data_IF_250053779256
#
_entry.id   IF_250053779256
#
_cell.length_a   1.000
_cell.length_b   1.000
_cell.length_c   1.000
_cell.angle_alpha   90.00
_cell.angle_beta   90.00
_cell.angle_gamma   90.00
#
_symmetry.space_group_name_H-M   'P 1'
#
loop_
_entity.id
_entity.type
_entity.pdbx_description
1 polymer ?
#
# COMPACT_ATOMS: atom_id res chain seq x y z
N UNK A 1 -0.20 -16.05 -14.68
CA UNK A 1 -0.31 -15.90 -12.82
C UNK A 1 -0.65 -16.45 -11.65
N UNK A 2 -1.88 -17.00 -11.59
CA UNK A 2 -2.09 -18.41 -10.35
C UNK A 2 -2.35 -19.48 -10.94
N UNK A 3 -1.55 -19.67 -11.94
CA UNK A 3 -1.01 -21.17 -12.33
C UNK A 3 0.57 -21.15 -11.98
N UNK A 4 1.24 -20.42 -11.72
CA UNK A 4 2.78 -20.53 -11.72
C UNK A 4 2.27 -20.12 -10.20
N UNK A 5 1.56 -19.70 -9.38
CA UNK A 5 1.69 -19.58 -7.85
C UNK A 5 0.70 -21.01 -7.26
N UNK A 6 0.23 -21.92 -8.34
CA UNK A 6 -0.54 -23.12 -7.90
C UNK A 6 0.58 -23.91 -7.98
N UNK A 7 1.61 -24.21 -9.48
CA UNK A 7 3.12 -24.75 -9.47
C UNK A 7 4.07 -24.70 -8.32
N UNK A 8 4.15 -23.42 -7.65
CA UNK A 8 4.46 -23.31 -6.64
C UNK A 8 4.71 -23.89 -5.25
N UNK A 9 3.22 -23.62 -5.21
CA UNK A 9 2.67 -24.07 -3.84
C UNK A 9 2.45 -25.28 -3.73
N UNK A 10 2.84 -25.92 -4.95
CA UNK A 10 2.55 -27.94 -5.14
C UNK A 10 4.10 -28.13 -4.78
N UNK A 11 5.13 -27.67 -5.09
CA UNK A 11 6.13 -27.53 -5.00
C UNK A 11 6.74 -27.76 -3.57
N UNK A 12 5.92 -26.65 -3.08
CA UNK A 12 6.35 -26.12 -1.29
C UNK A 12 5.54 -27.58 -0.51
N UNK A 13 4.46 -28.42 -1.01
CA UNK A 13 4.06 -29.09 0.14
C UNK A 13 4.87 -30.75 -0.30
N UNK A 14 5.38 -30.78 -1.38
CA UNK A 14 6.46 -31.68 -1.85
C UNK A 14 7.65 -31.64 -1.04
N UNK A 15 8.47 -29.89 -1.04
CA UNK A 15 9.49 -30.13 -0.22
C UNK A 15 9.85 -30.40 1.28
N UNK A 16 8.33 -30.70 1.69
CA UNK A 16 8.55 -31.63 3.61
C UNK A 16 9.24 -32.32 3.89
N UNK A 17 9.55 -32.52 4.75
CA UNK A 17 10.77 -33.26 5.13
C UNK A 17 10.15 -35.25 5.03
N UNK A 18 9.08 -35.16 4.96
CA UNK A 18 8.86 -36.31 4.62
C UNK A 18 8.32 -37.34 2.84
N UNK A 19 9.05 -36.24 2.67
CA UNK A 19 8.36 -36.59 0.87
C UNK A 19 9.53 -36.31 -0.04
N UNK A 20 10.74 -34.97 0.10
CA UNK A 20 12.05 -34.61 -0.70
C UNK A 20 12.39 -34.11 0.80
N UNK A 21 12.56 -33.57 1.42
CA UNK A 21 13.46 -33.01 2.59
C UNK A 21 14.40 -32.27 1.84
N UNK A 22 13.69 -31.29 1.17
CA UNK A 22 14.46 -30.45 0.08
C UNK A 22 14.46 -29.04 0.52
N UNK A 23 16.13 -28.48 0.85
CA UNK A 23 15.96 -27.29 1.25
C UNK A 23 15.39 -26.46 -0.46
N UNK A 24 16.36 -26.70 -1.28
CA UNK A 24 16.83 -26.35 -2.99
C UNK A 24 14.82 -26.39 -3.45
N UNK A 25 14.32 -27.44 -3.28
CA UNK A 25 12.83 -27.58 -3.38
C UNK A 25 12.29 -26.20 -2.79
N UNK A 26 12.43 -25.90 -1.69
CA UNK A 26 11.84 -25.31 -0.60
C UNK A 26 12.09 -23.74 -1.42
N UNK A 27 13.58 -23.46 -1.48
CA UNK A 27 13.74 -21.80 -2.66
C UNK A 27 13.33 -22.14 -3.28
N UNK A 28 13.55 -22.92 -4.52
CA UNK A 28 12.42 -22.85 -5.93
C UNK A 28 10.65 -22.47 -5.69
N UNK A 29 10.29 -23.35 -4.69
CA UNK A 29 8.60 -23.10 -4.84
C UNK A 29 8.64 -21.42 -3.88
N UNK A 30 9.38 -21.07 -3.34
CA UNK A 30 9.18 -19.49 -2.70
C UNK A 30 9.70 -18.71 -4.09
N UNK A 31 10.21 -18.92 -4.71
CA UNK A 31 11.02 -17.88 -5.79
C UNK A 31 9.65 -18.14 -7.12
N UNK A 32 9.01 -19.62 -7.28
CA UNK A 32 7.82 -19.48 -8.29
C UNK A 32 6.91 -18.59 -8.15
N UNK A 33 6.15 -18.84 -6.29
CA UNK A 33 5.27 -18.08 -5.91
C UNK A 33 5.63 -16.71 -5.68
N UNK A 34 6.58 -16.22 -5.79
CA UNK A 34 7.07 -14.84 -5.80
C UNK A 34 6.76 -14.05 -7.25
N UNK A 35 7.30 -15.03 -8.34
CA UNK A 35 6.95 -14.55 -9.30
C UNK A 35 5.39 -14.50 -9.85
N UNK A 36 5.03 -15.21 -9.53
CA UNK A 36 3.48 -15.76 -9.57
C UNK A 36 2.81 -14.55 -9.10
N UNK A 37 3.22 -13.79 -7.49
CA UNK A 37 2.55 -12.41 -7.32
C UNK A 37 2.60 -11.34 -7.67
N UNK A 38 3.60 -11.03 -9.03
CA UNK A 38 3.56 -9.94 -9.47
C UNK A 38 2.59 -9.93 -10.25
N UNK A 39 1.24 -10.38 -10.25
CA UNK A 39 0.01 -10.21 -10.89
C UNK A 39 -0.94 -8.57 -10.48
N UNK A 40 -0.17 -8.10 -9.10
CA UNK A 40 -0.84 -7.55 -8.54
C UNK A 40 -0.87 -6.18 -9.41
N UNK A 41 0.31 -6.15 -10.36
CA UNK A 41 0.66 -5.03 -11.07
C UNK A 41 -0.40 -5.00 -12.17
N UNK A 42 -0.44 -6.23 -13.05
CA UNK A 42 -1.29 -6.45 -13.85
C UNK A 42 -2.58 -6.48 -13.48
N UNK A 43 -3.66 -6.70 -12.71
CA UNK A 43 -4.37 -6.08 -12.22
C UNK A 43 -4.45 -4.70 -11.99
N UNK A 44 -4.04 -3.76 -11.27
CA UNK A 44 -3.73 -2.53 -11.36
C UNK A 44 -3.89 -1.83 -12.96
N UNK A 45 -3.03 -2.50 -13.77
CA UNK A 45 -3.24 -2.04 -15.41
C UNK A 45 -4.22 -1.91 -15.94
N UNK A 46 -5.14 -3.59 -15.72
CA UNK A 46 -6.20 -3.64 -15.88
C UNK A 46 -7.41 -3.07 -15.77
N UNK A 47 -7.62 -2.84 -14.42
CA UNK A 47 -8.55 -1.77 -13.66
C UNK A 47 -8.50 -0.56 -14.61
N UNK A 48 -6.74 0.10 -14.09
CA UNK A 48 -6.50 1.67 -15.03
C UNK A 48 -6.82 1.94 -16.48
N UNK A 49 -7.10 0.63 -16.72
CA UNK A 49 -7.37 0.33 -18.80
C UNK A 49 -8.89 0.61 -18.80
N UNK A 50 -9.73 0.10 -17.82
CA UNK A 50 -11.60 -0.13 -18.18
C UNK A 50 -11.66 1.00 -17.37
N UNK A 51 -11.41 1.93 -16.69
CA UNK A 51 -11.95 3.36 -15.75
C UNK A 51 -11.26 4.59 -16.01
N UNK A 52 -12.32 5.40 -15.96
CA UNK A 52 -12.33 6.71 -16.25
C UNK A 52 -11.11 7.38 -14.81
N UNK A 53 -10.17 8.32 -15.39
CA UNK A 53 -9.15 9.34 -14.61
C UNK A 53 -10.16 9.10 -12.90
N UNK A 54 -11.53 9.56 -13.03
CA UNK A 54 -12.74 9.99 -11.86
C UNK A 54 -12.94 8.88 -11.27
N UNK A 55 -13.16 7.98 -11.41
CA UNK A 55 -13.43 6.67 -11.15
C UNK A 55 -12.53 5.67 -10.45
N UNK A 56 -11.07 5.66 -11.32
CA UNK A 56 -10.11 4.66 -10.95
C UNK A 56 -9.95 4.80 -9.70
N UNK A 57 -9.83 5.73 -8.82
CA UNK A 57 -8.75 5.67 -7.18
C UNK A 57 -10.17 4.97 -6.42
N UNK A 58 -11.50 4.61 -6.44
CA UNK A 58 -12.15 4.38 -5.83
C UNK A 58 -12.10 2.89 -6.65
N UNK A 59 -11.87 1.92 -7.69
CA UNK A 59 -11.39 0.63 -8.42
C UNK A 59 -10.40 0.26 -7.85
N UNK A 60 -9.57 0.80 -7.79
CA UNK A 60 -7.55 1.14 -6.82
C UNK A 60 -7.95 0.74 -5.61
N UNK A 61 -8.38 1.41 -4.87
CA UNK A 61 -8.79 1.59 -3.32
C UNK A 61 -9.33 0.23 -3.20
N UNK A 62 -10.36 -0.31 -3.65
CA UNK A 62 -11.43 -2.06 -4.00
C UNK A 62 -10.44 -2.45 -4.12
N UNK A 63 -9.46 -2.39 -5.10
CA UNK A 63 -8.36 -3.54 -5.48
C UNK A 63 -7.19 -3.65 -4.59
N UNK A 64 -6.90 -2.60 -3.35
CA UNK A 64 -6.18 -2.50 -2.06
C UNK A 64 -6.79 -3.02 -1.27
N UNK A 65 -7.71 -2.79 -0.60
CA UNK A 65 -8.71 -3.40 0.40
C UNK A 65 -8.62 -5.05 0.27
N UNK A 66 -8.99 -5.39 -1.39
CA UNK A 66 -9.03 -6.98 -1.08
C UNK A 66 -8.13 -7.57 -1.26
N UNK A 67 -6.33 -7.05 -1.42
CA UNK A 67 -5.29 -7.65 -1.54
C UNK A 67 -5.03 -7.33 -0.05
N UNK A 68 -5.09 -6.13 0.85
CA UNK A 68 -4.83 -6.21 2.47
C UNK A 68 -5.97 -7.37 3.54
N UNK A 69 -7.18 -7.40 2.71
CA UNK A 69 -7.88 -8.71 3.68
C UNK A 69 -7.30 -9.86 3.55
N UNK A 70 -7.15 -9.92 2.38
CA UNK A 70 -5.93 -11.71 2.01
C UNK A 70 -5.09 -11.50 2.76
N UNK A 71 -4.18 -10.51 3.04
CA UNK A 71 -2.99 -10.37 4.53
C UNK A 71 -3.70 -10.57 5.52
N UNK A 72 -4.54 -9.99 6.16
CA UNK A 72 -5.50 -10.02 7.12
C UNK A 72 -5.56 -11.22 7.57
N UNK A 73 -6.45 -11.88 6.91
CA UNK A 73 -6.98 -13.42 6.49
C UNK A 73 -5.87 -14.72 6.94
N UNK A 74 -5.07 -14.37 5.85
CA UNK A 74 -4.56 -15.56 5.70
C UNK A 74 -3.53 -16.39 7.20
N UNK A 75 -3.23 -15.18 8.01
CA UNK A 75 -2.26 -15.87 9.46
C UNK A 75 -4.07 -16.60 10.01
N UNK A 76 -4.99 -16.31 9.94
CA UNK A 76 -6.21 -16.82 10.75
C UNK A 76 -6.44 -18.57 10.01
N UNK A 77 -6.36 -18.39 8.87
CA UNK A 77 -6.55 -19.56 8.04
C UNK A 77 -5.84 -20.29 8.49
N UNK A 78 -4.35 -20.29 8.58
CA UNK A 78 -3.38 -20.91 9.43
C UNK A 78 -3.39 -21.61 10.78
N UNK A 79 -4.33 -21.06 11.35
CA UNK A 79 -3.79 -20.95 12.80
C UNK A 79 -5.48 -22.46 12.81
N UNK A 80 -6.54 -22.33 11.71
CA UNK A 80 -7.74 -23.24 11.82
C UNK A 80 -6.92 -24.63 11.25
N UNK A 81 -5.93 -24.69 10.45
CA UNK A 81 -5.39 -26.41 10.35
C UNK A 81 -4.28 -26.20 10.88
N UNK A 82 -3.62 -25.52 12.27
CA UNK A 82 -2.43 -26.01 12.96
C UNK A 82 -2.38 -27.07 13.40
N UNK A 83 -3.40 -27.76 13.82
CA UNK A 83 -3.86 -28.93 14.50
C UNK A 83 -3.87 -30.01 13.52
N UNK A 84 -3.94 -29.72 12.48
CA UNK A 84 -4.19 -30.97 11.42
C UNK A 84 -2.44 -32.24 11.51
N UNK A 85 -2.51 -33.20 11.91
CA UNK A 85 -1.47 -34.12 11.96
C UNK A 85 -2.01 -35.59 11.16
N UNK A 86 -2.24 -35.32 9.94
CA UNK A 86 -2.48 -36.83 9.60
C UNK A 86 -1.90 -36.63 7.45
N UNK A 87 -2.16 -38.11 7.32
CA UNK A 87 -0.86 -38.13 6.20
C UNK A 87 -2.12 -38.78 5.30
N UNK A 88 -2.30 -37.97 3.96
CA UNK A 88 -2.75 -37.79 2.68
C UNK A 88 -1.78 -37.94 1.75
N UNK A 89 -2.33 -39.41 0.51
CA UNK A 89 -1.61 -39.02 -0.60
C UNK A 89 0.03 -39.06 -0.37
N UNK A 90 0.53 -39.56 0.79
CA UNK A 90 2.22 -39.67 0.87
C UNK A 90 2.81 -38.14 1.39
N UNK A 91 1.84 -37.28 1.30
CA UNK A 91 1.96 -36.00 2.15
C UNK A 91 1.66 -35.97 3.82
N UNK A 92 2.64 -35.67 4.31
CA UNK A 92 2.17 -35.09 6.17
C UNK A 92 1.60 -33.86 5.75
N UNK A 93 0.51 -33.64 6.31
CA UNK A 93 -0.14 -32.53 6.07
C UNK A 93 0.12 -32.26 8.61
N UNK A 94 1.25 -31.23 8.33
CA UNK A 94 1.37 -30.78 9.66
C UNK A 94 0.95 -28.81 9.50
N UNK A 95 1.65 -28.32 10.79
CA UNK A 95 1.51 -27.29 10.82
C UNK A 95 2.11 -26.39 9.98
N UNK A 96 2.85 -27.03 8.99
CA UNK A 96 3.98 -26.21 8.08
C UNK A 96 3.43 -26.31 6.68
N UNK A 97 2.85 -27.71 6.53
CA UNK A 97 1.99 -27.97 5.13
C UNK A 97 0.65 -27.66 4.82
N UNK A 98 -0.20 -27.66 5.92
CA UNK A 98 -1.31 -27.48 5.83
C UNK A 98 -1.73 -25.90 5.84
N UNK A 99 -1.76 -24.85 5.72
CA UNK A 99 -1.56 -23.55 5.33
C UNK A 99 -1.06 -23.46 3.68
N UNK A 100 -0.21 -24.42 3.11
CA UNK A 100 0.01 -24.48 1.48
C UNK A 100 -0.81 -25.18 1.06
N UNK A 101 -1.67 -25.58 1.62
CA UNK A 101 -2.65 -26.60 0.78
C UNK A 101 -3.80 -25.82 0.74
N UNK A 102 -4.62 -25.35 1.58
CA UNK A 102 -5.45 -23.69 1.62
C UNK A 102 -4.87 -22.78 0.04
N UNK A 103 -3.64 -21.94 0.07
CA UNK A 103 -3.38 -21.95 -0.86
C UNK A 103 -3.46 -22.14 -2.20
N UNK A 104 -2.75 -23.70 -2.16
CA UNK A 104 -3.36 -24.42 -3.54
C UNK A 104 -4.74 -24.51 -4.10
N UNK A 105 -6.01 -24.41 -2.86
CA UNK A 105 -7.41 -24.57 -3.37
C UNK A 105 -7.59 -22.91 -3.68
N UNK A 106 -6.90 -21.86 -2.94
CA UNK A 106 -7.46 -20.75 -3.67
C UNK A 106 -6.67 -20.05 -4.82
N UNK A 107 -5.86 -20.89 -5.28
CA UNK A 107 -5.17 -20.62 -6.66
C UNK A 107 -6.03 -21.49 -7.35
N UNK A 108 -6.64 -22.82 -7.45
CA UNK A 108 -7.65 -23.53 -8.13
C UNK A 108 -8.62 -22.89 -8.32
N UNK A 109 -8.96 -21.95 -7.39
CA UNK A 109 -10.30 -21.43 -7.26
C UNK A 109 -10.39 -20.22 -7.94
N UNK A 110 -9.12 -19.18 -8.23
CA UNK A 110 -8.88 -18.51 -8.59
C UNK A 110 -8.70 -18.53 -10.13
N UNK A 111 -8.26 -19.81 -10.46
CA UNK A 111 -7.84 -19.83 -12.15
C UNK A 111 -9.18 -20.34 -12.36
N UNK A 112 -10.48 -20.89 -11.81
CA UNK A 112 -12.01 -21.32 -12.35
C UNK A 112 -12.54 -19.88 -12.25
N UNK A 113 -12.32 -19.09 -11.25
CA UNK A 113 -13.05 -18.09 -11.37
C UNK A 113 -12.40 -16.73 -12.36
N UNK A 114 -11.45 -17.00 -12.97
CA UNK A 114 -10.99 -16.27 -13.78
C UNK A 114 -10.96 -16.56 -15.31
N UNK A 115 -11.22 -18.10 -15.38
CA UNK A 115 -11.79 -18.62 -16.50
C UNK A 115 -13.56 -18.48 -16.55
N UNK A 116 -14.53 -18.48 -15.68
CA UNK A 116 -15.89 -18.82 -15.72
C UNK A 116 -16.46 -17.47 -15.86
N UNK A 117 -15.73 -16.45 -15.01
CA UNK A 117 -16.59 -15.02 -14.31
C UNK A 117 -16.21 -13.68 -14.97
N UNK A 118 -14.87 -13.79 -15.57
CA UNK A 118 -14.24 -12.96 -16.03
C UNK A 118 -14.47 -12.76 -18.02
N UNK A 119 -14.91 -11.30 -18.17
CA UNK A 119 -15.40 -10.53 -18.89
C UNK A 119 -14.59 -9.68 -19.72
N UNK A 120 -13.93 -10.58 -21.09
CA UNK A 120 -13.08 -9.24 -21.71
C UNK A 120 -13.71 -8.74 -22.57
N UNK A 121 -14.67 -8.41 -22.81
CA UNK A 121 -15.61 -7.21 -23.01
C UNK A 121 -15.80 -6.07 -22.39
N UNK A 122 -15.59 -5.95 -21.36
CA UNK A 122 -16.25 -4.77 -20.34
C UNK A 122 -15.17 -3.99 -20.88
N UNK A 123 -15.44 -2.52 -21.34
CA UNK A 123 -14.69 -1.45 -21.36
C UNK A 123 -14.97 -0.03 -21.14
N UNK A 124 -14.34 0.56 -20.99
CA UNK A 124 -14.76 2.32 -20.00
C UNK A 124 -16.33 2.71 -20.59
N UNK A 125 -16.40 2.71 -21.48
CA UNK A 125 -18.33 2.45 -21.92
C UNK A 125 -19.04 2.20 -20.84
N UNK A 126 -18.99 1.51 -20.48
CA UNK A 126 -20.16 0.26 -19.87
C UNK A 126 -19.40 0.82 -18.08
N UNK A 127 -19.23 1.80 -17.56
CA UNK A 127 -19.18 2.75 -16.44
C UNK A 127 -19.81 3.40 -15.96
N UNK A 128 -20.59 3.52 -15.01
CA UNK A 128 -21.55 4.59 -14.50
C UNK A 128 -21.04 5.78 -14.83
N UNK A 129 -21.96 6.64 -15.28
CA UNK A 129 -21.94 7.87 -16.30
C UNK A 129 -21.56 8.58 -15.09
N UNK A 130 -20.59 9.76 -15.75
CA UNK A 130 -20.29 10.86 -14.75
C UNK A 130 -21.11 12.13 -14.76
N UNK A 131 -21.49 12.65 -13.55
CA UNK A 131 -22.26 13.66 -13.37
C UNK A 131 -21.77 14.45 -14.11
N UNK A 132 -23.08 16.12 -14.66
CA UNK A 132 -22.45 17.19 -15.48
C UNK A 132 -21.43 17.84 -14.59
N UNK A 133 -21.94 17.80 -13.14
CA UNK A 133 -20.78 18.72 -12.40
C UNK A 133 -19.62 18.57 -12.83
N UNK A 134 -19.16 16.82 -12.28
CA UNK A 134 -17.35 16.53 -12.90
C UNK A 134 -17.09 16.46 -14.16
N UNK A 135 -17.59 17.13 -14.95
CA UNK A 135 -17.47 17.18 -16.37
C UNK A 135 -16.88 19.02 -16.68
N UNK A 136 -17.75 20.00 -15.79
CA UNK A 136 -17.69 21.09 -15.85
C UNK A 136 -15.96 21.54 -15.13
N UNK A 137 -16.38 20.79 -13.69
CA UNK A 137 -15.26 21.43 -13.01
C UNK A 137 -13.62 21.02 -13.63
N UNK A 138 -13.58 19.56 -14.29
CA UNK A 138 -12.41 19.28 -15.30
C UNK A 138 -12.60 19.74 -16.22
N UNK A 139 -12.54 20.66 -16.69
CA UNK A 139 -12.98 21.48 -18.36
C UNK A 139 -12.26 22.89 -17.92
N UNK A 140 -11.99 23.46 -16.73
CA UNK A 140 -12.00 24.80 -16.47
C UNK A 140 -10.22 24.75 -15.71
N UNK A 141 -10.44 23.39 -14.59
CA UNK A 141 -9.55 22.89 -13.55
C UNK A 141 -8.07 22.51 -14.54
N UNK A 142 -8.21 21.93 -15.24
CA UNK A 142 -6.97 21.12 -16.07
C UNK A 142 -6.31 21.60 -17.13
N UNK A 143 -7.45 22.85 -17.16
CA UNK A 143 -6.17 23.86 -18.52
C UNK A 143 -5.48 24.97 -17.41
N UNK A 144 -5.71 25.35 -16.43
CA UNK A 144 -5.14 26.53 -15.78
C UNK A 144 -3.78 25.66 -14.80
N UNK A 145 -4.00 24.73 -14.16
CA UNK A 145 -3.04 23.99 -12.83
C UNK A 145 -1.86 22.80 -13.69
N UNK A 146 -1.77 22.84 -14.66
CA UNK A 146 -0.64 21.50 -15.01
C UNK A 146 0.81 21.49 -14.27
N UNK A 147 0.68 20.87 -13.02
CA UNK A 147 2.15 21.57 -12.39
C UNK A 147 3.64 20.78 -13.71
N UNK A 148 4.77 22.02 -12.94
CA UNK A 148 5.72 22.17 -14.09
C UNK A 148 6.35 20.36 -14.24
N UNK A 149 6.85 19.99 -15.05
CA UNK A 149 7.10 18.48 -15.13
C UNK A 149 8.44 17.81 -14.11
N UNK A 150 9.36 19.10 -13.89
CA UNK A 150 10.13 19.38 -12.77
C UNK A 150 9.86 18.88 -11.31
N UNK A 151 8.89 19.99 -11.07
CA UNK A 151 8.12 19.36 -10.06
C UNK A 151 7.31 17.62 -9.76
N UNK A 152 6.93 17.28 -10.75
CA UNK A 152 6.49 16.23 -10.82
C UNK A 152 7.49 14.88 -10.89
N UNK A 153 8.39 15.10 -11.63
CA UNK A 153 9.52 14.23 -11.17
C UNK A 153 10.55 14.51 -10.17
N UNK A 154 10.54 15.12 -9.46
CA UNK A 154 10.76 15.31 -7.81
C UNK A 154 9.82 14.54 -7.14
N UNK A 155 8.47 15.03 -7.60
CA UNK A 155 7.74 13.74 -6.11
C UNK A 155 7.69 12.08 -6.77
N UNK A 156 7.66 12.29 -7.91
CA UNK A 156 7.36 10.82 -8.20
C UNK A 156 8.92 10.45 -7.98
N UNK A 157 10.01 10.93 -7.55
CA UNK A 157 11.28 10.45 -6.77
C UNK A 157 11.28 10.00 -5.46
N UNK A 158 10.34 11.55 -4.74
CA UNK A 158 9.88 11.07 -2.87
C UNK A 158 8.95 10.00 -2.91
N UNK A 159 7.77 10.13 -3.68
CA UNK A 159 6.47 8.76 -3.83
C UNK A 159 7.14 7.41 -4.18
N UNK A 160 8.14 7.02 -4.70
CA UNK A 160 9.28 5.73 -5.14
C UNK A 160 9.39 5.51 -3.83
N UNK A 161 10.05 6.37 -2.94
CA UNK A 161 11.01 6.58 -1.90
C UNK A 161 10.21 6.30 -0.76
N UNK A 162 9.19 7.13 -0.73
CA UNK A 162 7.81 7.04 0.75
C UNK A 162 7.65 5.06 0.17
N UNK A 163 6.83 4.95 -0.80
CA UNK A 163 6.42 3.57 -0.99
C UNK A 163 7.63 2.25 -0.57
N UNK A 164 8.93 2.56 -1.23
CA UNK A 164 9.83 1.72 -0.20
C UNK A 164 10.17 1.35 0.77
N UNK A 165 9.88 2.49 1.79
CA UNK A 165 9.81 2.68 3.09
C UNK A 165 8.82 2.26 3.93
N UNK A 166 7.80 2.13 3.46
CA UNK A 166 5.99 1.61 3.74
C UNK A 166 6.26 0.18 3.42
N UNK A 167 6.57 -0.30 1.99
CA UNK A 167 6.30 -1.84 1.61
C UNK A 167 7.35 -2.72 2.63
N UNK A 168 8.99 -1.75 2.94
CA UNK A 168 10.05 -2.68 3.57
C UNK A 168 9.56 -2.77 4.96
N UNK A 169 8.78 -1.72 5.88
CA UNK A 169 9.00 -1.67 7.11
C UNK A 169 7.98 -2.82 7.21
N UNK A 170 6.93 -2.86 6.49
CA UNK A 170 5.85 -3.25 6.31
C UNK A 170 6.16 -5.72 6.39
N UNK A 171 7.30 -5.27 5.58
CA UNK A 171 7.46 -6.67 5.16
C UNK A 171 8.86 -7.03 6.43
N UNK A 172 9.18 -6.27 7.10
CA UNK A 172 10.42 -6.31 8.08
C UNK A 172 9.49 -7.00 9.66
N UNK A 173 8.38 -6.32 9.63
CA UNK A 173 7.06 -6.86 10.78
C UNK A 173 6.22 -7.70 10.12
N UNK A 174 5.93 -8.17 9.15
CA UNK A 174 5.82 -9.93 8.66
C UNK A 174 6.42 -10.55 9.27
N UNK A 175 8.17 -10.56 9.35
CA UNK A 175 8.89 -11.54 9.94
C UNK A 175 9.19 -11.42 11.64
N UNK A 176 8.97 -10.13 11.71
CA UNK A 176 9.53 -10.19 13.42
C UNK A 176 7.86 -11.03 14.54
N UNK A 177 7.37 -10.36 13.61
CA UNK A 177 5.70 -10.23 14.78
C UNK A 177 5.28 -11.43 15.22
N UNK A 178 6.01 -13.15 14.76
CA UNK A 178 5.67 -13.81 15.40
C UNK A 178 7.14 -14.26 16.58
N UNK A 179 8.16 -14.03 16.37
CA UNK A 179 9.37 -13.62 17.13
C UNK A 179 9.04 -13.31 18.08
N UNK A 180 8.30 -11.70 18.07
CA UNK A 180 8.30 -10.79 19.25
C UNK A 180 7.27 -11.13 19.77
N UNK A 181 5.75 -11.26 19.25
CA UNK A 181 4.92 -12.11 20.37
C UNK A 181 5.58 -13.73 20.95
N UNK A 182 5.95 -14.15 20.89
CA UNK A 182 7.11 -15.61 21.85
C UNK A 182 7.44 -15.26 22.33
N UNK A 183 8.46 -14.10 22.31
CA UNK A 183 9.32 -13.69 22.78
C UNK A 183 8.89 -13.08 24.07
N UNK A 184 7.62 -12.23 24.33
CA UNK A 184 6.78 -11.54 25.02
C UNK A 184 5.64 -12.04 25.54
N UNK A 185 5.19 -13.23 25.38
CA UNK A 185 4.72 -14.55 25.96
C UNK A 185 5.34 -15.00 26.53
N UNK A 186 6.68 -15.39 26.54
CA UNK A 186 7.34 -16.76 26.71
C UNK A 186 7.18 -17.78 26.53
N UNK A 187 6.20 -18.14 25.39
CA UNK A 187 5.85 -19.30 24.72
C UNK A 187 6.73 -19.85 24.00
N UNK A 188 6.97 -21.06 23.61
CA UNK A 188 7.40 -22.33 23.59
C UNK A 188 7.32 -22.33 21.65
N UNK A 189 8.76 -22.01 20.88
CA UNK A 189 8.30 -21.47 19.57
C UNK A 189 7.85 -22.94 18.92
N UNK A 190 8.04 -23.98 19.75
CA UNK A 190 7.78 -25.07 18.86
C UNK A 190 6.53 -26.43 19.25
N UNK A 191 5.36 -25.30 20.04
CA UNK A 191 4.28 -25.58 20.84
C UNK A 191 3.22 -25.30 19.31
N UNK A 192 2.21 -25.90 19.29
CA UNK A 192 1.09 -25.47 18.02
C UNK A 192 0.89 -24.52 18.81
N UNK A 193 0.07 -24.72 19.88
CA UNK A 193 -0.35 -23.69 20.49
C UNK A 193 -0.39 -22.33 20.51
N UNK A 194 1.05 -22.35 20.70
CA UNK A 194 2.13 -20.24 20.83
C UNK A 194 2.11 -20.23 19.41
N UNK A 195 2.33 -20.93 18.70
CA UNK A 195 2.02 -20.57 16.92
C UNK A 195 0.70 -20.38 16.39
N UNK A 196 -0.33 -20.83 16.94
CA UNK A 196 -1.68 -20.61 17.22
C UNK A 196 -2.38 -19.22 17.80
N UNK A 197 -2.10 -18.75 18.48
CA UNK A 197 -2.76 -18.01 19.27
C UNK A 197 -1.33 -16.44 18.94
N UNK A 198 -0.33 -16.55 18.68
CA UNK A 198 0.77 -15.36 17.87
C UNK A 198 -0.21 -15.51 16.05
N UNK A 199 -0.68 -16.28 15.71
CA UNK A 199 -1.12 -16.12 14.43
C UNK A 199 -2.89 -15.58 14.60
N UNK A 200 -3.09 -15.94 15.51
CA UNK A 200 -4.64 -15.20 16.17
C UNK A 200 -4.32 -13.46 16.11
N UNK A 201 -3.75 -13.22 17.08
CA UNK A 201 -2.81 -11.99 17.46
C UNK A 201 -2.75 -11.18 15.79
N UNK A 202 -1.77 -11.71 15.20
CA UNK A 202 -2.04 -11.39 13.75
C UNK A 202 -3.03 -11.12 13.27
N UNK A 203 -4.11 -11.91 13.18
CA UNK A 203 -5.25 -11.92 12.32
C UNK A 203 -6.24 -10.87 12.83
N UNK A 204 -6.90 -11.02 14.02
CA UNK A 204 -6.85 -9.87 14.77
C UNK A 204 -6.49 -8.23 14.30
N UNK A 205 -5.31 -8.18 14.43
CA UNK A 205 -4.84 -6.88 14.26
C UNK A 205 -5.02 -6.66 12.53
N UNK A 206 -4.63 -7.11 12.09
CA UNK A 206 -4.90 -7.36 10.14
C UNK A 206 -6.64 -6.97 10.09
N UNK A 207 -7.42 -7.37 10.71
CA UNK A 207 -8.75 -7.41 10.62
C UNK A 207 -9.39 -5.78 11.13
N UNK A 208 -8.50 -5.28 12.45
CA UNK A 208 -8.51 -3.96 12.80
C UNK A 208 -8.06 -2.79 11.82
N UNK A 209 -7.18 -3.51 10.75
CA UNK A 209 -7.05 -3.00 9.79
C UNK A 209 -7.48 -2.24 8.36
N UNK A 210 -8.55 -2.94 8.62
CA UNK A 210 -9.50 -2.49 7.77
C UNK A 210 -10.27 -1.54 7.98
N UNK A 211 -10.42 -1.59 9.16
CA UNK A 211 -11.17 0.14 9.76
C UNK A 211 -10.31 0.71 9.03
N UNK A 212 -8.96 1.20 9.16
CA UNK A 212 -8.17 2.40 8.41
C UNK A 212 -8.55 2.02 6.76
N UNK A 213 -8.72 1.15 6.46
CA UNK A 213 -9.36 1.38 5.17
C UNK A 213 -10.86 2.18 4.95
N UNK A 214 -11.85 1.62 5.62
CA UNK A 214 -13.15 2.34 5.61
C UNK A 214 -12.72 4.06 6.33
N UNK A 215 -11.58 4.17 6.86
CA UNK A 215 -11.69 5.17 7.63
C UNK A 215 -10.82 6.14 6.36
N UNK A 216 -10.00 5.79 5.74
CA UNK A 216 -9.87 6.82 4.24
C UNK A 216 -11.02 7.17 3.10
N UNK A 217 -11.54 5.71 2.86
CA UNK A 217 -12.63 6.00 2.18
C UNK A 217 -13.80 7.02 2.95
N UNK A 218 -14.08 7.09 4.02
CA UNK A 218 -15.21 8.17 4.94
C UNK A 218 -14.66 9.47 4.78
N UNK A 219 -13.15 10.05 5.06
CA UNK A 219 -12.56 10.87 4.94
C UNK A 219 -12.38 11.64 3.90
N UNK A 220 -12.35 10.88 2.70
CA UNK A 220 -11.58 11.42 1.44
C UNK A 220 -11.45 12.38 1.01
N UNK A 221 -13.07 13.26 1.75
CA UNK A 221 -12.78 14.73 1.24
C UNK A 221 -12.62 15.56 2.14
N UNK A 222 -12.51 15.05 3.42
CA UNK A 222 -12.11 16.12 4.41
C UNK A 222 -10.39 16.14 4.55
N UNK A 223 -9.74 15.05 4.19
CA UNK A 223 -8.17 14.48 4.40
C UNK A 223 -7.36 14.58 3.06
N UNK A 224 -6.72 15.60 3.21
CA UNK A 224 -5.90 15.32 1.80
C UNK A 224 -5.23 14.12 1.76
N UNK A 225 -4.87 13.74 1.00
CA UNK A 225 -3.78 12.09 0.49
C UNK A 225 -2.21 12.62 1.47
N UNK A 226 -1.39 13.73 1.40
CA UNK A 226 -0.20 13.94 1.45
C UNK A 226 -0.54 13.99 3.26
N UNK A 227 -1.57 14.32 3.84
CA UNK A 227 -1.96 14.70 5.14
C UNK A 227 -1.93 12.94 5.67
N UNK A 228 -3.13 12.23 4.63
CA UNK A 228 -2.88 10.88 5.30
C UNK A 228 -1.64 10.11 5.26
N UNK A 229 -1.26 10.24 3.66
CA UNK A 229 0.36 9.57 3.94
C UNK A 229 1.22 10.02 5.19
N UNK A 230 1.29 11.51 5.84
CA UNK A 230 2.14 11.99 6.87
C UNK A 230 1.10 11.07 8.19
N UNK A 231 -0.11 10.81 8.37
CA UNK A 231 -0.58 10.24 9.68
C UNK A 231 -0.16 8.72 9.37
N UNK A 232 -0.09 8.28 8.20
CA UNK A 232 0.55 6.50 7.93
C UNK A 232 2.16 6.13 8.45
N UNK A 233 3.20 7.11 8.20
CA UNK A 233 4.35 7.25 8.77
C UNK A 233 4.60 8.07 9.80
N UNK A 234 4.13 8.50 10.59
CA UNK A 234 3.89 9.33 12.11
C UNK A 234 3.41 7.89 12.47
N UNK A 235 1.87 7.01 12.92
CA UNK A 235 1.87 5.97 13.16
C UNK A 235 2.94 5.19 13.39
N UNK A 236 3.24 4.47 11.91
CA UNK A 236 4.67 3.94 12.02
C UNK A 236 5.71 4.17 12.93
N UNK A 237 6.06 5.30 13.22
CA UNK A 237 7.31 5.95 13.99
C UNK A 237 6.52 5.87 14.94
N UNK A 238 5.32 5.91 15.50
CA UNK A 238 4.89 5.78 17.10
C UNK A 238 5.37 4.12 17.58
N UNK A 239 4.59 3.37 16.92
CA UNK A 239 4.71 1.93 17.32
C UNK A 239 6.06 1.36 17.28
N UNK A 240 7.17 1.96 15.84
CA UNK A 240 8.42 2.00 16.34
C UNK A 240 9.44 2.38 17.39
N UNK A 241 8.83 3.69 18.03
CA UNK A 241 9.65 4.38 19.22
C UNK A 241 9.10 3.47 20.20
N UNK A 242 7.69 2.79 20.63
CA UNK A 242 7.63 2.82 21.27
C UNK A 242 8.31 0.62 21.65
N UNK A 243 8.39 0.08 20.34
CA UNK A 243 9.39 -1.21 20.23
C UNK A 243 10.71 -0.94 21.04
N UNK A 244 10.85 0.57 21.01
CA UNK A 244 12.44 0.54 21.32
C UNK A 244 12.77 1.41 22.72
N UNK A 245 11.91 2.04 23.11
CA UNK A 245 11.61 2.78 24.27
C UNK A 245 11.22 2.20 25.48
N UNK A 246 10.33 1.17 25.43
CA UNK A 246 9.93 0.61 26.12
C UNK A 246 11.27 -0.49 27.20
N UNK A 247 11.21 -0.64 28.65
CA UNK A 247 12.19 -1.45 29.63
C UNK A 247 12.38 -2.69 29.33
N UNK A 248 13.55 -3.09 29.40
CA UNK A 248 14.28 -4.16 29.57
C UNK A 248 14.04 -5.26 29.40
N UNK A 249 12.19 -5.24 29.47
CA UNK A 249 11.03 -6.05 29.11
C UNK A 249 9.75 -5.77 28.80
N UNK A 250 9.62 -6.01 27.47
CA UNK A 250 8.54 -5.68 26.42
C UNK A 250 7.32 -6.48 26.99
N UNK A 251 6.30 -5.88 27.84
CA UNK A 251 4.95 -6.56 28.30
C UNK A 251 4.08 -6.59 26.69
N UNK A 252 3.21 -7.60 27.19
CA UNK A 252 1.79 -7.79 25.75
C UNK A 252 1.16 -6.45 25.37
N UNK A 253 0.62 -5.94 26.81
CA UNK A 253 -0.30 -4.71 26.49
C UNK A 253 0.73 -3.67 25.84
N UNK A 254 1.59 -3.26 25.66
CA UNK A 254 2.81 -2.56 24.56
C UNK A 254 3.16 -3.25 23.66
N UNK A 255 3.12 -4.42 23.27
CA UNK A 255 3.28 -5.21 21.80
C UNK A 255 1.99 -5.02 21.30
N UNK A 256 0.26 -4.82 21.53
CA UNK A 256 0.06 -4.71 21.22
C UNK A 256 -0.80 -3.32 20.70
N UNK A 257 -0.12 -2.41 21.58
CA UNK A 257 -0.51 -1.55 21.64
C UNK A 257 0.41 -0.87 20.06
N UNK A 258 2.11 -1.08 20.36
CA UNK A 258 3.15 -0.88 19.17
C UNK A 258 2.59 -1.68 17.87
N UNK A 259 1.96 -2.94 17.85
CA UNK A 259 1.21 -3.44 16.87
C UNK A 259 0.20 -2.59 16.34
N UNK A 260 -0.86 -2.06 16.86
CA UNK A 260 -1.97 -1.60 16.59
C UNK A 260 -1.58 -0.48 15.43
N UNK A 261 -0.68 0.14 16.27
CA UNK A 261 -0.09 1.45 15.73
C UNK A 261 0.33 1.27 13.97
N UNK A 262 1.51 0.36 14.23
CA UNK A 262 1.77 -0.05 12.69
C UNK A 262 1.34 -0.86 11.70
N UNK A 263 0.85 -2.41 12.32
CA UNK A 263 0.33 -2.82 11.46
C UNK A 263 -0.88 -2.95 11.28
N UNK A 264 -2.23 -2.36 11.94
CA UNK A 264 -3.69 -1.83 12.04
C UNK A 264 -3.68 -0.48 11.40
N UNK A 265 -2.76 0.45 11.80
CA UNK A 265 -2.74 2.12 10.93
C UNK A 265 -1.95 2.40 9.92
N UNK A 266 -0.91 2.68 10.79
CA UNK A 266 0.15 2.90 9.47
C UNK A 266 0.57 2.03 8.51
N UNK A 267 0.68 0.87 8.18
CA UNK A 267 0.86 -0.09 7.19
C UNK A 267 -0.31 0.32 6.10
N UNK A 268 -1.62 -0.19 6.70
CA UNK A 268 -2.69 0.22 5.65
C UNK A 268 -2.36 1.56 5.04
N UNK A 269 -2.59 2.61 5.93
CA UNK A 269 -2.81 3.94 5.56
C UNK A 269 -1.21 4.27 4.48
N UNK A 270 -0.33 4.08 4.79
CA UNK A 270 1.14 4.43 3.77
C UNK A 270 0.85 3.59 2.70
N UNK A 271 0.57 1.93 2.39
CA UNK A 271 0.66 1.45 1.41
C UNK A 271 -0.77 1.39 0.53
N UNK A 272 -1.83 2.29 1.01
CA UNK A 272 -3.23 2.08 0.07
C UNK A 272 -2.94 3.81 -0.20
N UNK A 273 -2.23 4.94 0.41
CA UNK A 273 -2.41 6.31 0.09
C UNK A 273 -1.09 6.80 -0.60
N UNK A 274 -0.23 5.92 -0.41
CA UNK A 274 0.99 6.49 -1.51
C UNK A 274 0.59 6.10 -2.50
N UNK A 275 0.26 5.19 -2.96
CA UNK A 275 0.22 4.99 -4.55
C UNK A 275 -1.10 5.34 -4.94
N UNK A 276 -2.21 6.08 -4.19
CA UNK A 276 -3.30 6.54 -4.49
C UNK A 276 -2.54 7.74 -4.97
N UNK A 277 -2.18 9.18 -3.83
CA UNK A 277 -1.32 10.14 -4.26
C UNK A 277 0.05 10.01 -5.16
N UNK A 278 0.45 9.00 -5.31
CA UNK A 278 1.31 8.92 -6.81
C UNK A 278 0.40 9.27 -8.01
N UNK A 279 -0.57 7.86 -7.57
CA UNK A 279 -1.06 7.80 -9.50
C UNK A 279 -1.95 9.96 -9.13
N UNK A 280 -2.54 10.38 -8.25
CA UNK A 280 -2.69 11.29 -8.79
C UNK A 280 -2.10 12.76 -9.06
N UNK A 281 -0.41 12.47 -8.54
CA UNK A 281 0.29 13.16 -9.35
C UNK A 281 0.86 13.41 -10.44
N UNK A 282 0.56 11.98 -10.91
CA UNK A 282 1.00 11.78 -12.58
C UNK A 282 0.09 12.29 -13.14
N UNK A 283 -1.13 12.28 -13.06
CA UNK A 283 -2.79 12.60 -13.42
C UNK A 283 -2.64 12.34 -15.00
N UNK A 284 -2.58 12.99 -15.97
CA UNK A 284 -2.73 11.93 -17.20
C UNK A 284 -1.60 11.55 -17.67
N UNK A 285 -0.45 11.50 -17.48
CA UNK A 285 0.67 11.26 -17.85
C UNK A 285 1.06 9.55 -18.41
N UNK A 286 2.27 9.38 -19.12
CA UNK A 286 2.52 7.99 -19.22
C UNK A 286 2.23 7.40 -17.31
N UNK A 287 1.37 6.95 -17.18
CA UNK A 287 1.60 6.31 -15.43
C UNK A 287 1.93 4.70 -15.61
N UNK A 288 1.80 3.99 -16.61
CA UNK A 288 2.57 2.68 -16.63
C UNK A 288 3.80 2.73 -16.30
N UNK A 289 4.78 3.42 -16.74
CA UNK A 289 6.34 3.04 -16.41
C UNK A 289 6.40 3.16 -15.07
N UNK A 290 5.99 4.70 -14.62
CA UNK A 290 6.27 5.29 -13.17
C UNK A 290 5.65 4.18 -12.31
N UNK A 291 4.39 3.76 -12.65
CA UNK A 291 4.03 2.73 -11.69
C UNK A 291 4.36 1.52 -11.60
N UNK A 292 5.08 0.93 -12.66
CA UNK A 292 5.87 0.02 -12.76
C UNK A 292 7.28 0.00 -11.99
N UNK A 293 7.88 1.42 -11.80
CA UNK A 293 8.73 1.44 -10.99
C UNK A 293 8.52 1.41 -9.57
N UNK A 294 7.71 2.46 -9.35
CA UNK A 294 7.13 2.51 -7.62
C UNK A 294 6.48 0.81 -7.16
N UNK A 295 6.18 0.34 -7.94
CA UNK A 295 6.21 -1.21 -8.09
C UNK A 295 7.45 -2.50 -7.54
N UNK A 296 8.20 -1.94 -8.62
CA UNK A 296 9.72 -2.09 -8.36
C UNK A 296 10.37 -2.26 -7.20
N UNK A 297 10.23 -0.70 -6.87
CA UNK A 297 10.97 -0.34 -5.82
C UNK A 297 10.59 -0.81 -4.32
N UNK A 298 8.77 -0.96 -4.62
CA UNK A 298 8.80 -2.07 -3.43
C UNK A 298 8.79 -3.51 -3.29
N UNK A 299 9.27 -4.05 -4.37
CA UNK A 299 10.08 -5.46 -4.39
C UNK A 299 11.08 -5.57 -4.18
N UNK A 300 12.10 -4.50 -4.22
CA UNK A 300 13.33 -4.16 -4.02
C UNK A 300 13.08 -4.51 -2.13
N UNK A 301 12.66 -3.09 -1.58
CA UNK A 301 12.88 -3.11 -0.37
C UNK A 301 12.16 -4.29 0.50
N UNK A 302 10.90 -5.53 0.05
CA UNK A 302 11.04 -6.56 0.01
C UNK A 302 11.56 -7.76 0.54
N UNK A 303 12.41 -7.72 -0.57
CA UNK A 303 13.79 -8.40 -0.78
C UNK A 303 14.92 -8.25 0.35
N UNK A 304 15.02 -6.79 0.59
CA UNK A 304 16.57 -6.11 1.65
C UNK A 304 15.93 -6.03 3.03
N UNK A 305 14.90 -5.36 3.16
CA UNK A 305 14.54 -4.95 5.14
C UNK A 305 14.51 -6.26 5.52
N UNK A 306 13.67 -7.06 5.11
CA UNK A 306 13.23 -8.15 6.17
C UNK A 306 14.53 -9.38 6.24
N UNK A 307 16.06 -8.74 5.43
CA UNK A 307 17.37 -9.37 5.70
C UNK A 307 17.93 -8.69 6.95
N UNK A 308 16.79 -7.75 7.44
CA UNK A 308 17.51 -6.85 8.66
C UNK A 308 17.55 -7.64 10.28
N UNK A 309 16.58 -8.18 10.58
CA UNK A 309 16.34 -9.04 11.80
C UNK A 309 16.89 -10.19 11.77
N UNK A 310 17.22 -10.78 10.34
CA UNK A 310 17.83 -12.01 10.19
C UNK A 310 19.42 -12.02 10.30
N UNK A 311 20.05 -10.99 10.04
CA UNK A 311 21.23 -10.78 10.08
C UNK A 311 21.74 -10.25 11.34
N UNK A 312 20.95 -9.56 12.00
CA UNK A 312 21.25 -8.43 12.94
C UNK A 312 21.05 -9.74 14.92
N UNK A 313 21.84 -9.84 15.97
CA UNK A 313 21.24 -10.75 16.60
C UNK A 313 20.12 -10.54 18.04
N UNK A 314 20.22 -9.17 17.63
CA UNK A 314 18.64 -8.69 18.48
C UNK A 314 17.68 -7.52 17.88
N UNK A 315 16.62 -7.40 17.73
CA UNK A 315 15.54 -6.26 16.99
C UNK A 315 15.59 -5.12 16.90
N UNK A 316 16.47 -4.50 18.49
CA UNK A 316 16.33 -3.47 18.25
C UNK A 316 17.23 -1.86 17.41
N UNK A 317 18.25 -3.00 17.03
CA UNK A 317 18.88 -1.65 15.79
C UNK A 317 18.02 -1.93 14.42
N UNK A 318 16.94 -2.96 14.37
CA UNK A 318 15.71 -2.92 12.93
C UNK A 318 15.14 -2.07 13.38
N UNK A 319 14.54 -1.88 14.47
CA UNK A 319 13.52 -0.70 14.97
C UNK A 319 13.95 0.45 14.98
N UNK A 320 15.18 0.95 15.28
CA UNK A 320 15.68 2.16 15.12
C UNK A 320 15.89 2.45 13.54
N UNK A 321 16.44 1.60 12.72
CA UNK A 321 16.57 1.86 11.11
C UNK A 321 15.16 2.24 10.41
N UNK A 322 13.95 1.32 11.29
CA UNK A 322 12.71 1.72 10.95
C UNK A 322 12.43 3.44 11.48
N UNK A 323 12.41 3.63 12.72
CA UNK A 323 12.60 5.26 12.79
C UNK A 323 13.11 6.14 12.18
N UNK A 324 13.94 5.64 11.90
CA UNK A 324 15.16 6.69 10.83
C UNK A 324 14.32 6.66 9.09
N UNK A 325 14.13 5.69 9.41
CA UNK A 325 13.09 5.86 7.93
C UNK A 325 11.35 6.35 7.55
N UNK A 326 10.81 6.26 8.87
CA UNK A 326 9.80 6.74 8.99
C UNK A 326 9.91 8.48 8.87
N UNK A 327 11.02 8.87 10.07
CA UNK A 327 11.55 10.32 10.33
C UNK A 327 11.86 10.91 9.11
N UNK A 328 12.44 10.66 8.29
CA UNK A 328 13.38 11.27 7.03
C UNK A 328 12.09 10.80 5.98
N UNK A 329 11.01 10.15 5.94
CA UNK A 329 9.93 10.03 4.80
C UNK A 329 9.11 11.32 5.72
N UNK A 330 8.54 11.55 6.83
CA UNK A 330 7.90 12.42 6.81
C UNK A 330 8.59 14.10 6.84
N UNK A 331 10.00 14.20 7.01
CA UNK A 331 10.31 14.89 6.50
C UNK A 331 10.44 15.77 4.94
N UNK A 332 10.73 14.38 4.29
CA UNK A 332 11.03 14.92 2.90
C UNK A 332 9.78 14.95 2.33
N UNK A 333 8.13 14.26 3.02
CA UNK A 333 7.07 14.32 2.68
C UNK A 333 6.45 15.91 2.71
N UNK A 334 6.71 16.14 4.18
CA UNK A 334 6.31 17.61 4.35
C UNK A 334 7.66 18.62 3.40
N UNK A 335 8.88 18.53 3.42
CA UNK A 335 9.32 19.32 2.36
C UNK A 335 9.23 19.59 0.76
N UNK A 336 8.41 18.10 0.23
CA UNK A 336 7.76 18.17 -1.10
C UNK A 336 6.64 19.20 -0.79
N UNK A 337 5.72 18.85 0.01
CA UNK A 337 4.19 19.50 0.08
C UNK A 337 4.71 21.05 0.11
N UNK A 338 5.66 22.00 1.09
CA UNK A 338 5.84 23.31 1.29
C UNK A 338 6.15 23.41 -0.77
N UNK A 339 7.27 23.12 -1.24
CA UNK A 339 8.01 22.96 -2.57
C UNK A 339 6.76 23.10 -3.47
N UNK A 340 5.92 22.50 -3.33
CA UNK A 340 4.53 21.88 -3.91
C UNK A 340 3.34 23.49 -4.12
N UNK A 341 3.41 23.46 -2.98
CA UNK A 341 2.78 24.76 -2.41
C UNK A 341 3.23 26.23 -2.84
N UNK A 342 4.70 26.30 -2.89
CA UNK A 342 5.59 27.78 -3.06
C UNK A 342 4.85 28.09 -4.32
N UNK A 343 5.49 26.64 -5.65
CA UNK A 343 5.10 26.38 -6.69
C UNK A 343 3.77 27.09 -7.66
N UNK A 344 2.88 26.37 -6.54
CA UNK A 344 1.50 26.77 -7.29
C UNK A 344 0.72 28.68 -6.57
N UNK A 345 1.76 28.55 -5.66
CA UNK A 345 1.31 30.09 -5.22
C UNK A 345 1.90 31.11 -6.33
N UNK A 346 3.43 31.21 -7.27
CA UNK A 346 3.68 31.23 -8.04
C UNK A 346 3.58 31.39 -9.26
N UNK A 347 2.74 30.26 -9.13
CA UNK A 347 2.15 29.92 -10.67
C UNK A 347 1.16 30.78 -11.01
N UNK A 348 0.39 31.20 -9.66
CA UNK A 348 -0.71 31.95 -9.38
C UNK A 348 -0.60 33.28 -9.94
N UNK A 349 0.38 33.76 -9.13
CA UNK A 349 1.13 34.89 -9.28
C UNK A 349 1.12 35.19 -10.61
N UNK A 350 2.37 34.63 -11.57
CA UNK A 350 2.40 34.46 -13.09
C UNK A 350 1.03 34.95 -13.94
N UNK A 351 -0.21 34.19 -14.00
CA UNK A 351 -1.11 33.35 -14.49
C UNK A 351 -1.71 35.26 -13.81
N UNK A 352 -2.15 35.64 -12.67
CA UNK A 352 -2.77 37.29 -12.34
C UNK A 352 -1.73 38.40 -13.00
N UNK A 353 -0.56 37.98 -12.91
CA UNK A 353 0.28 39.01 -14.06
C UNK A 353 0.14 39.01 -15.55
N UNK A 354 0.06 37.70 -15.95
CA UNK A 354 -0.25 37.30 -17.63
C UNK A 354 -1.49 37.74 -18.16
N UNK A 355 -2.94 38.14 -16.93
CA UNK A 355 -4.08 38.26 -17.14
C UNK A 355 -4.30 39.77 -17.31
N UNK A 356 -3.62 40.86 -16.22
CA UNK A 356 -3.22 41.73 -16.01
C UNK A 356 -2.89 42.93 -17.33
N UNK A 357 -1.49 41.69 -17.76
CA UNK A 357 -0.73 41.89 -18.97
C UNK A 357 -2.18 42.45 -20.48
N UNK A 358 -2.81 41.18 -20.24
CA UNK A 358 -3.50 40.51 -21.62
C UNK A 358 -4.78 41.52 -21.69
N UNK A 359 -5.72 41.99 -20.67
CA UNK A 359 -6.91 42.38 -20.50
C UNK A 359 -6.50 43.95 -20.56
N UNK A 360 -7.27 44.40 -21.80
CA UNK A 360 -7.34 46.19 -22.04
C UNK A 360 -7.77 46.58 -20.84
N UNK A 361 -7.19 47.49 -20.24
CA UNK A 361 -7.27 48.24 -19.35
C UNK A 361 -8.77 49.06 -18.94
N UNK A 362 -9.86 48.56 -20.07
CA UNK A 362 -11.08 48.98 -19.87
C UNK A 362 -12.23 47.69 -20.56
N UNK A 363 -12.07 47.03 -20.17
CA UNK A 363 -12.83 45.86 -20.68
C UNK A 363 -14.08 45.81 -19.25
N UNK A 364 -14.99 46.45 -19.30
CA UNK A 364 -16.18 46.24 -18.80
C UNK A 364 -16.89 45.11 -18.28
N UNK A 365 -16.22 43.84 -18.87
CA UNK A 365 -16.83 42.71 -17.95
C UNK A 365 -15.74 41.89 -17.50
N UNK A 366 -14.48 42.71 -17.10
CA UNK A 366 -13.63 42.51 -15.98
C UNK A 366 -14.41 41.97 -14.19
N UNK A 367 -13.95 41.07 -13.97
CA UNK A 367 -15.07 40.74 -12.61
C UNK A 367 -14.19 41.72 -11.60
N UNK A 368 -13.16 42.34 -11.53
CA UNK A 368 -12.00 42.81 -10.85
C UNK A 368 -11.94 44.28 -11.17
N UNK A 369 -12.22 45.20 -12.15
CA UNK A 369 -11.69 46.37 -12.26
C UNK A 369 -12.61 46.89 -13.48
N UNK A 370 -14.41 47.61 -12.28
CA UNK A 370 -14.22 48.88 -13.44
C UNK A 370 -13.82 50.10 -12.83
N UNK A 371 -12.77 50.23 -13.32
CA UNK A 371 -12.82 51.84 -12.30
C UNK A 371 -13.74 52.73 -13.14
N UNK A 372 -14.37 53.68 -12.02
CA UNK A 372 -15.39 54.33 -12.21
C UNK A 372 -15.32 55.62 -13.19
N UNK A 373 -16.02 55.23 -14.07
CA UNK A 373 -15.93 56.42 -15.33
C UNK A 373 -16.43 57.68 -14.51
N UNK A 374 -15.90 58.33 -14.22
CA UNK A 374 -16.53 60.03 -13.42
C UNK A 374 -17.30 60.45 -15.12
N UNK A 375 -18.37 60.16 -14.96
CA UNK A 375 -19.00 60.95 -16.38
C UNK A 375 -19.01 62.85 -15.96
N UNK A 376 -18.90 63.28 -17.10
CA UNK A 376 -19.05 64.47 -16.30
C UNK A 376 -20.46 65.07 -16.86
N UNK A 377 -21.00 65.60 -15.23
CA UNK A 377 -22.08 66.44 -15.67
C UNK A 377 -22.46 67.15 -16.66
N UNK A 378 -23.29 66.90 -17.90
CA UNK A 378 -23.71 68.35 -18.69
C UNK A 378 -25.19 67.98 -18.68
#
# INVERSE_FOLDING_TARGET
>A
SSGICLVGNIIYLIADQHVTGSLTALAASRFIVGFGAGNRSVCRADVASITTINQRLTYLTMLATVVFLGYALTPGLGSLVANTDTYVLGVHFNKFTSPGMILIIFNVLTIAGMLTLYDASIQTHDGPLESPQDAAVKKTLSNITTMPERIVNIGAVVFIFLNFNARGILSVFETVNIPLFLQVTGSDPESVSAVVDASNFQFYLGLLGLLSYFSIEYFRHSISDVNWVQLGFVMLLLGNVMLVVTPASLSFPQLAVAEFFVWSVGCPITTAVVVAAFSKLLGGRPQGTLMGLLGSAASVSRIILPLLPAAIPTLSPVFWIDILLCTFSILLLWWYSRLVHKTKLQMLEDAEIAFQLLSPGNDPRSPLGSDKVDFPDN
#
